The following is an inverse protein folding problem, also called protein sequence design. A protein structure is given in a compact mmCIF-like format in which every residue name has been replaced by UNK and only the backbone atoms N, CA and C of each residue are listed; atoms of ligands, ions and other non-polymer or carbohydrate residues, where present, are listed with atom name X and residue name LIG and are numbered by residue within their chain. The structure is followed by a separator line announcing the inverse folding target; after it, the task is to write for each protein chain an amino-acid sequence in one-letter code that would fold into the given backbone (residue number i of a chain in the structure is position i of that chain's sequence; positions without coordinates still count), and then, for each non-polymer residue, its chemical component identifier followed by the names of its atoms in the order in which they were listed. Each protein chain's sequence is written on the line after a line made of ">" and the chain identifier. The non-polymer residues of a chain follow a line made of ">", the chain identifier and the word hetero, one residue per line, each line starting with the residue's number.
data_IF_569128866450
#
_entry.id   IF_569128866450
#
_cell.length_a   1.000
_cell.length_b   1.000
_cell.length_c   1.000
_cell.angle_alpha   90.00
_cell.angle_beta   90.00
_cell.angle_gamma   90.00
#
_symmetry.space_group_name_H-M   'P 1'
#
loop_
_entity.id
_entity.type
_entity.pdbx_description
1 polymer ?
#
# COMPACT_ATOMS: atom_id res chain seq x y z
N UNK A 1 -5.58 4.42 13.81
CA UNK A 1 -4.53 3.07 13.83
C UNK A 1 -3.78 3.06 14.65
N UNK A 2 -2.95 3.98 14.57
CA UNK A 2 -2.14 3.56 15.99
C UNK A 2 -2.12 2.97 17.41
N UNK A 3 -3.25 3.77 17.96
CA UNK A 3 -3.84 3.13 19.28
C UNK A 3 -4.22 1.79 19.04
N UNK A 4 -5.34 1.16 18.11
CA UNK A 4 -5.68 -0.14 17.35
C UNK A 4 -4.59 -0.99 17.71
N UNK A 5 -3.03 -0.63 17.17
CA UNK A 5 -2.01 -1.20 16.55
C UNK A 5 -1.50 -1.78 17.90
N UNK A 6 -1.83 -0.85 18.42
CA UNK A 6 -1.00 -0.83 19.87
C UNK A 6 -1.78 -1.57 20.81
N UNK A 7 -3.21 -1.38 20.81
CA UNK A 7 -3.78 -2.19 21.93
C UNK A 7 -3.72 -3.79 21.15
N UNK A 8 -4.13 -4.38 19.81
CA UNK A 8 -3.73 -5.48 19.31
C UNK A 8 -2.74 -5.86 19.72
N UNK A 9 -1.45 -5.41 19.91
CA UNK A 9 0.12 -5.67 20.24
C UNK A 9 0.08 -5.96 22.02
N UNK A 10 -0.41 -5.29 22.59
CA UNK A 10 -0.89 -5.46 24.30
C UNK A 10 -1.72 -6.88 24.03
N UNK A 11 -2.73 -7.34 23.67
CA UNK A 11 -3.28 -8.07 23.78
C UNK A 11 -2.81 -9.45 23.10
N UNK A 12 -2.04 -9.35 22.01
CA UNK A 12 -1.59 -10.40 21.66
C UNK A 12 -2.47 -11.12 20.32
N UNK A 13 -3.41 -10.15 19.75
CA UNK A 13 -3.58 -10.08 18.57
C UNK A 13 -3.32 -10.36 17.19
N UNK A 14 -3.12 -11.50 16.33
CA UNK A 14 -2.83 -10.93 14.92
C UNK A 14 -3.35 -10.20 14.43
N UNK A 15 -3.50 -9.08 13.14
CA UNK A 15 -3.75 -7.72 12.54
C UNK A 15 -3.69 -8.35 10.95
N UNK A 16 -5.01 -8.39 10.27
CA UNK A 16 -5.29 -8.82 8.98
C UNK A 16 -5.31 -7.24 8.34
N UNK A 17 -4.88 -6.97 7.47
CA UNK A 17 -4.96 -5.68 6.72
C UNK A 17 -5.95 -5.85 5.74
N UNK A 18 -6.59 -4.64 5.02
CA UNK A 18 -7.51 -4.70 4.05
C UNK A 18 -6.59 -3.32 3.58
N UNK A 19 -6.64 -3.17 2.26
CA UNK A 19 -5.76 -2.26 1.55
C UNK A 19 -6.45 -1.87 0.10
N UNK A 20 -7.62 -0.85 0.11
CA UNK A 20 -7.67 0.07 -0.96
C UNK A 20 -7.86 1.64 -0.86
N UNK A 21 -6.50 1.59 -1.07
CA UNK A 21 -5.83 3.40 -0.67
C UNK A 21 -5.51 4.08 -1.91
N UNK A 22 -5.77 5.63 -2.01
CA UNK A 22 -5.34 6.34 -3.15
C UNK A 22 -3.98 6.85 -2.70
N UNK A 23 -3.91 6.49 -1.18
CA UNK A 23 -2.63 7.69 -0.49
C UNK A 23 -3.00 8.31 0.99
N UNK A 24 -2.05 9.38 1.63
CA UNK A 24 -2.73 10.13 2.42
C UNK A 24 -2.80 11.81 2.03
N UNK A 25 -3.48 12.23 2.82
CA UNK A 25 -3.83 13.46 2.15
C UNK A 25 -2.79 14.64 2.10
N UNK A 26 -2.72 15.54 1.51
CA UNK A 26 -1.75 16.31 0.95
C UNK A 26 -1.90 18.21 1.00
N UNK A 27 -0.92 18.73 1.16
CA UNK A 27 -1.35 20.31 1.63
C UNK A 27 -0.88 20.77 2.91
N UNK A 28 -1.03 22.35 2.82
CA UNK A 28 -0.74 22.65 4.34
C UNK A 28 -1.52 22.31 5.54
N UNK A 29 -2.85 22.31 5.14
CA UNK A 29 -3.49 21.59 6.06
C UNK A 29 -3.64 20.32 7.06
N UNK A 30 -2.94 19.38 5.55
CA UNK A 30 -2.59 17.95 6.06
C UNK A 30 -1.35 18.28 6.81
N UNK A 31 -0.41 19.14 6.56
CA UNK A 31 1.04 18.76 6.68
C UNK A 31 0.70 19.37 8.48
N UNK A 32 0.30 20.78 8.79
CA UNK A 32 -0.30 21.24 10.17
C UNK A 32 -1.30 20.72 11.23
N UNK A 33 -1.93 19.02 10.55
CA UNK A 33 -2.36 18.07 10.97
C UNK A 33 -1.72 17.20 11.54
N UNK A 34 -0.40 17.44 10.66
CA UNK A 34 0.65 16.29 11.35
C UNK A 34 0.52 15.02 10.75
N UNK A 35 0.25 14.67 9.32
CA UNK A 35 -0.46 13.36 8.49
C UNK A 35 0.94 12.68 8.45
N UNK A 36 1.85 13.37 8.13
CA UNK A 36 3.07 12.67 8.03
C UNK A 36 4.07 12.50 9.06
N UNK A 37 4.03 12.88 10.29
CA UNK A 37 4.11 12.42 11.45
C UNK A 37 3.14 11.20 12.46
N UNK A 38 1.92 11.32 12.05
CA UNK A 38 1.26 10.38 12.32
C UNK A 38 1.25 8.84 11.51
N UNK A 39 1.65 9.67 10.25
CA UNK A 39 1.89 7.74 9.06
C UNK A 39 3.14 7.04 9.35
N UNK A 40 4.31 7.98 10.16
CA UNK A 40 5.48 7.23 10.56
C UNK A 40 5.38 6.36 12.20
N UNK A 41 4.42 7.34 12.81
CA UNK A 41 4.02 7.12 13.87
C UNK A 41 3.17 5.69 14.30
N UNK A 42 2.45 5.28 12.93
CA UNK A 42 2.17 4.00 12.78
C UNK A 42 2.71 3.17 12.29
N UNK A 43 4.05 3.48 11.12
CA UNK A 43 5.22 2.43 10.92
C UNK A 43 6.05 2.05 12.55
N UNK A 44 6.09 2.91 13.66
CA UNK A 44 6.32 2.47 14.33
C UNK A 44 5.54 1.98 15.50
N UNK A 45 4.39 1.89 15.67
CA UNK A 45 3.47 1.02 16.06
C UNK A 45 3.42 -0.23 15.77
N UNK A 46 3.28 -0.32 14.43
CA UNK A 46 2.97 -1.71 13.73
C UNK A 46 4.81 -2.23 14.12
N UNK A 47 6.05 -2.15 13.70
CA UNK A 47 7.53 -2.59 13.97
C UNK A 47 7.40 -2.29 15.54
N UNK A 48 6.98 -2.25 16.22
CA UNK A 48 7.10 -2.61 17.72
C UNK A 48 5.89 -3.10 18.08
N UNK A 49 5.14 -3.73 17.36
CA UNK A 49 3.56 -4.55 18.29
C UNK A 49 4.13 -5.80 18.31
N UNK A 50 5.05 -6.57 18.26
CA UNK A 50 5.72 -8.22 17.73
C UNK A 50 4.61 -8.95 18.10
N UNK A 51 3.79 -8.85 17.23
CA UNK A 51 2.44 -9.85 16.78
C UNK A 51 2.01 -9.69 15.21
N UNK A 52 2.00 -11.17 14.57
CA UNK A 52 2.15 -11.50 13.36
C UNK A 52 1.09 -10.94 12.30
N UNK A 53 1.22 -10.39 11.37
CA UNK A 53 0.27 -9.22 10.66
C UNK A 53 0.26 -9.86 9.27
N UNK A 54 -0.93 -10.10 8.60
CA UNK A 54 -0.61 -10.19 7.18
C UNK A 54 -1.48 -8.85 6.43
N UNK A 55 -1.51 -8.50 5.09
CA UNK A 55 -2.25 -8.05 3.94
C UNK A 55 -2.34 -7.89 2.96
N UNK A 56 -3.98 -7.95 2.80
CA UNK A 56 -4.96 -8.20 1.53
C UNK A 56 -5.00 -6.79 0.85
N UNK A 57 -4.50 -6.82 -0.43
CA UNK A 57 -4.74 -5.76 -1.32
C UNK A 57 -5.68 -5.88 -2.09
N UNK A 58 -6.63 -5.51 -1.56
CA UNK A 58 -7.92 -5.47 -1.82
C UNK A 58 -8.02 -5.16 -3.74
N UNK A 59 -7.78 -3.66 -3.57
CA UNK A 59 -7.76 -2.85 -4.92
C UNK A 59 -6.19 -2.44 -5.14
N UNK A 60 -6.43 -1.34 -4.73
CA UNK A 60 -5.54 -0.52 -5.06
C UNK A 60 -4.32 0.07 -3.60
N UNK A 61 -3.30 -0.25 -3.73
CA UNK A 61 -2.02 0.01 -2.77
C UNK A 61 -1.07 0.83 -3.46
N UNK A 62 -1.63 2.00 -3.16
CA UNK A 62 -0.91 3.32 -3.78
C UNK A 62 -0.26 4.32 -2.93
N UNK A 63 0.80 5.01 -3.05
CA UNK A 63 1.94 6.15 -2.16
C UNK A 63 2.41 5.42 -0.94
N UNK A 64 2.26 6.54 0.16
CA UNK A 64 2.98 5.84 1.31
C UNK A 64 1.83 4.86 2.33
N UNK A 65 0.62 5.64 1.89
CA UNK A 65 -0.59 4.56 2.41
C UNK A 65 -0.69 3.44 2.60
N UNK A 66 -0.19 2.40 1.16
CA UNK A 66 0.40 1.32 1.20
C UNK A 66 1.39 0.49 2.10
N UNK A 67 2.79 1.65 2.47
CA UNK A 67 3.38 1.16 3.52
C UNK A 67 2.62 1.45 4.72
N UNK A 68 2.00 2.22 5.17
CA UNK A 68 1.89 2.50 6.27
C UNK A 68 0.50 1.69 6.81
N UNK A 69 -0.14 1.10 6.39
CA UNK A 69 -1.27 0.01 6.23
C UNK A 69 -1.08 -1.33 5.88
N UNK A 70 0.65 -1.37 6.61
CA UNK A 70 0.77 -2.90 7.29
C UNK A 70 0.90 -3.70 5.93
N UNK A 71 2.14 -2.49 5.24
CA UNK A 71 2.84 -2.94 3.91
C UNK A 71 4.10 -4.08 4.27
N UNK A 72 4.05 -4.58 3.29
CA UNK A 72 5.05 -5.75 2.97
C UNK A 72 6.44 -5.26 2.78
N UNK A 73 6.70 -3.93 3.44
CA UNK A 73 8.14 -3.40 3.69
C UNK A 73 7.93 -3.50 5.17
N UNK A 74 7.15 -3.97 5.80
CA UNK A 74 6.80 -4.42 7.51
C UNK A 74 7.62 -5.78 7.85
N UNK A 75 8.71 -5.88 7.10
CA UNK A 75 9.82 -7.61 6.87
C UNK A 75 9.20 -8.31 8.00
N UNK A 76 9.35 -7.48 9.60
CA UNK A 76 9.80 -8.05 10.80
C UNK A 76 8.54 -8.48 10.99
N UNK A 77 7.02 -8.20 10.72
CA UNK A 77 5.46 -8.53 11.17
C UNK A 77 4.60 -8.62 10.56
N UNK A 78 4.91 -8.31 8.90
CA UNK A 78 4.11 -9.24 7.82
C UNK A 78 4.22 -10.29 7.33
N UNK A 79 3.54 -11.12 7.35
CA UNK A 79 3.91 -12.71 7.22
C UNK A 79 4.13 -12.66 5.61
N UNK A 80 2.93 -12.36 5.25
CA UNK A 80 3.20 -12.46 3.91
C UNK A 80 1.73 -11.15 3.00
N UNK A 81 1.59 -11.06 2.07
CA UNK A 81 0.47 -10.11 0.81
C UNK A 81 -0.22 -10.77 0.29
N UNK A 82 -1.43 -10.48 -0.09
CA UNK A 82 -2.43 -11.45 -0.93
C UNK A 82 -2.71 -10.25 -2.04
N UNK A 83 -3.09 -10.44 -3.00
CA UNK A 83 -3.64 -9.50 -4.24
C UNK A 83 -5.21 -10.25 -4.15
N UNK A 84 -6.11 -9.80 -5.27
CA UNK A 84 -7.37 -9.95 -5.86
C UNK A 84 -7.42 -9.55 -7.18
N UNK A 85 -7.99 -10.35 -7.97
CA UNK A 85 -8.32 -9.95 -9.60
C UNK A 85 -8.47 -8.37 -9.65
N UNK A 86 -8.88 -7.87 -8.64
CA UNK A 86 -8.89 -6.26 -8.69
C UNK A 86 -7.37 -5.20 -8.60
N UNK A 87 -6.69 -5.99 -7.81
CA UNK A 87 -5.29 -5.01 -7.44
C UNK A 87 -4.71 -4.66 -8.23
N UNK A 88 -4.39 -3.29 -8.07
CA UNK A 88 -3.38 -2.65 -8.65
C UNK A 88 -2.25 -1.79 -7.60
N UNK A 89 -1.52 -2.08 -7.87
CA UNK A 89 0.13 -1.46 -7.09
C UNK A 89 1.07 -0.51 -7.69
N UNK A 90 1.28 1.01 -7.73
CA UNK A 90 1.89 1.85 -8.14
C UNK A 90 1.82 2.86 -7.07
N UNK A 91 3.37 4.20 -7.51
CA UNK A 91 3.24 5.09 -6.55
C UNK A 91 2.10 5.85 -6.68
N UNK A 92 1.80 6.06 -7.39
CA UNK A 92 0.58 7.53 -7.97
C UNK A 92 -0.39 7.15 -9.18
N UNK A 93 -1.09 7.30 -9.36
CA UNK A 93 -2.17 7.33 -10.60
C UNK A 93 -1.14 7.76 -11.95
N UNK A 94 -1.48 6.99 -13.24
CA UNK A 94 -0.48 7.54 -13.93
C UNK A 94 -0.17 8.74 -14.53
N UNK A 95 -1.56 8.82 -14.82
CA UNK A 95 -1.72 10.64 -15.41
C UNK A 95 -1.19 11.30 -14.21
N UNK A 96 -1.36 11.36 -13.01
CA UNK A 96 -0.82 12.40 -12.05
C UNK A 96 0.76 12.13 -11.94
N UNK A 97 1.30 10.83 -12.34
CA UNK A 97 2.92 11.04 -12.12
C UNK A 97 3.21 11.60 -13.68
N UNK A 98 2.38 11.46 -14.72
CA UNK A 98 2.83 12.15 -15.95
C UNK A 98 2.64 13.86 -16.02
N UNK A 99 1.61 14.46 -15.41
CA UNK A 99 1.53 15.58 -15.37
C UNK A 99 2.66 16.19 -14.37
N UNK A 100 3.24 15.16 -12.98
CA UNK A 100 3.96 15.69 -12.32
C UNK A 100 5.33 16.42 -12.82
N UNK A 101 5.64 15.42 -14.05
CA UNK A 101 6.79 15.19 -14.30
C UNK A 101 6.88 16.17 -15.38
N UNK A 102 6.35 16.32 -16.13
CA UNK A 102 6.08 17.13 -17.53
C UNK A 102 5.29 18.18 -17.24
N UNK A 103 4.44 19.12 -16.45
CA UNK A 103 4.51 20.32 -16.35
C UNK A 103 5.24 21.41 -16.50
N UNK A 104 6.16 21.48 -15.42
CA UNK A 104 7.28 22.52 -15.91
C UNK A 104 7.86 22.40 -17.39
N UNK A 105 8.43 21.20 -17.94
CA UNK A 105 8.34 21.51 -19.41
C UNK A 105 7.29 21.95 -20.23
N UNK A 106 5.88 21.50 -20.11
CA UNK A 106 5.23 21.79 -21.06
C UNK A 106 4.67 23.21 -20.78
N UNK A 107 4.98 23.96 -19.65
CA UNK A 107 4.91 25.26 -19.72
C UNK A 107 6.16 26.04 -20.53
N UNK A 108 7.27 25.75 -20.44
CA UNK A 108 8.80 26.10 -20.95
C UNK A 108 7.97 26.24 -22.65
N UNK A 109 8.00 24.69 -23.00
CA UNK A 109 7.84 24.02 -24.46
C UNK A 109 6.34 25.32 -25.35
N UNK A 110 5.79 25.58 -24.45
CA UNK A 110 4.87 26.68 -24.92
C UNK A 110 5.23 27.90 -25.21
N UNK A 111 5.96 28.11 -23.74
CA UNK A 111 6.25 29.77 -23.89
C UNK A 111 7.13 30.10 -25.07
N UNK A 112 7.93 28.48 -25.19
CA UNK A 112 8.86 28.91 -26.66
C UNK A 112 8.34 28.56 -27.87
N UNK A 113 7.24 28.75 -27.90
CA UNK A 113 6.56 28.00 -29.33
C UNK A 113 6.86 26.74 -30.05
N UNK A 114 6.81 25.87 -28.65
CA UNK A 114 6.90 24.37 -29.55
C UNK A 114 5.73 23.78 -29.62
N UNK A 115 5.80 22.94 -29.94
CA UNK A 115 4.45 21.94 -30.16
C UNK A 115 4.94 20.87 -28.92
N UNK A 116 3.10 20.55 -28.47
CA UNK A 116 2.88 20.17 -27.45
C UNK A 116 2.83 18.67 -27.81
N UNK A 117 2.41 18.45 -28.73
CA UNK A 117 2.14 17.15 -29.35
C UNK A 117 3.13 15.65 -28.59
N UNK A 118 4.71 15.89 -28.98
CA UNK A 118 5.50 15.34 -28.12
C UNK A 118 5.61 14.87 -26.98
N UNK A 119 5.11 15.67 -26.03
CA UNK A 119 5.27 15.82 -25.09
C UNK A 119 3.55 14.97 -24.33
N UNK A 120 2.71 15.20 -24.99
CA UNK A 120 1.95 14.50 -24.94
C UNK A 120 1.57 12.96 -24.94
N UNK A 121 2.39 12.70 -26.11
CA UNK A 121 2.72 11.50 -26.32
C UNK A 121 3.69 10.72 -25.02
N UNK A 122 4.75 11.54 -24.73
CA UNK A 122 5.61 10.88 -23.73
C UNK A 122 4.42 10.94 -22.46
N UNK A 123 3.89 11.57 -22.00
CA UNK A 123 3.08 11.69 -20.63
C UNK A 123 1.41 10.31 -21.00
N UNK A 124 1.19 9.95 -22.58
CA UNK A 124 0.79 8.89 -22.76
C UNK A 124 1.18 7.28 -22.45
N UNK A 125 2.58 7.85 -23.02
CA UNK A 125 3.47 6.28 -22.76
C UNK A 125 3.92 5.90 -21.14
N UNK A 126 3.90 7.49 -20.72
CA UNK A 126 4.18 6.65 -19.03
C UNK A 126 2.60 6.18 -18.19
N UNK A 127 1.76 6.84 -18.32
CA UNK A 127 0.69 6.23 -17.73
C UNK A 127 0.33 5.33 -18.27
N UNK A 128 0.23 4.70 -19.42
CA UNK A 128 0.13 3.37 -20.32
C UNK A 128 0.91 2.61 -19.15
N UNK A 129 2.47 2.67 -19.54
CA UNK A 129 3.51 2.19 -18.86
C UNK A 129 2.92 1.60 -17.00
N UNK A 130 2.06 2.71 -16.28
CA UNK A 130 1.85 2.73 -14.90
C UNK A 130 0.61 1.81 -14.83
N UNK A 131 -0.14 1.62 -16.44
CA UNK A 131 -0.90 0.73 -16.41
C UNK A 131 -0.16 -0.51 -16.40
N UNK A 132 0.18 -0.49 -17.36
CA UNK A 132 0.51 -2.32 -17.01
C UNK A 132 1.37 -2.60 -16.98
N UNK A 133 2.84 -1.87 -15.38
CA UNK A 133 3.00 -2.24 -14.59
C UNK A 133 2.77 -2.47 -13.32
N UNK A 134 1.51 -2.12 -13.46
CA UNK A 134 0.48 -2.10 -11.94
C UNK A 134 -1.10 -3.62 -12.05
N UNK A 135 -0.59 -3.84 -13.13
CA UNK A 135 -1.73 -5.05 -12.89
C UNK A 135 -1.67 -6.43 -12.06
N UNK A 136 -2.69 -7.09 -11.64
CA UNK A 136 -2.51 -8.21 -10.80
C UNK A 136 -1.31 -9.20 -10.87
N UNK A 137 -0.98 -9.28 -12.35
CA UNK A 137 -0.35 -10.49 -13.13
C UNK A 137 1.38 -10.19 -13.07
N UNK A 138 1.75 -8.76 -12.94
CA UNK A 138 2.56 -7.68 -12.93
C UNK A 138 2.79 -7.95 -11.45
N UNK A 139 2.40 -7.66 -10.20
CA UNK A 139 2.22 -7.52 -9.18
C UNK A 139 2.84 -8.91 -8.36
N UNK A 140 2.17 -9.76 -8.83
CA UNK A 140 2.26 -11.45 -8.77
C UNK A 140 3.79 -11.29 -9.20
N UNK A 141 4.45 -11.45 -10.38
CA UNK A 141 5.75 -11.92 -11.05
C UNK A 141 6.62 -10.83 -10.36
N UNK A 142 6.17 -9.71 -9.94
CA UNK A 142 7.70 -8.76 -9.28
C UNK A 142 7.50 -8.77 -7.98
N UNK A 143 6.75 -9.61 -7.20
CA UNK A 143 6.22 -9.70 -5.69
C UNK A 143 6.05 -8.92 -5.28
N UNK A 144 5.00 -8.15 -5.85
CA UNK A 144 4.63 -6.70 -4.90
C UNK A 144 3.52 -7.26 -3.85
N UNK A 145 3.08 -8.46 -4.32
CA UNK A 145 2.27 -9.33 -3.93
C UNK A 145 2.90 -10.92 -3.63
N UNK A 146 2.69 -11.52 -2.66
CA UNK A 146 2.83 -13.19 -2.87
C UNK A 146 1.97 -14.00 -3.61
N UNK A 147 0.86 -13.79 -3.71
CA UNK A 147 -0.01 -14.28 -4.65
C UNK A 147 -1.53 -13.65 -4.66
N UNK A 148 -1.68 -13.75 -5.86
CA UNK A 148 -3.16 -13.28 -6.51
C UNK A 148 -4.40 -14.35 -5.99
N UNK A 149 -5.54 -13.74 -5.23
CA UNK A 149 -5.85 -14.64 -4.82
C UNK A 149 -7.67 -14.62 -5.28
N UNK A 150 -8.31 -15.68 -5.64
CA UNK A 150 -10.09 -15.55 -5.97
C UNK A 150 -11.15 -15.26 -4.63
N UNK A 151 -11.70 -14.22 -4.89
CA UNK A 151 -12.32 -13.92 -3.51
C UNK A 151 -12.68 -15.15 -2.61
N UNK A 152 -13.31 -16.18 -3.30
CA UNK A 152 -14.12 -17.38 -2.69
C UNK A 152 -12.97 -17.87 -1.99
N UNK A 153 -11.74 -18.06 -2.33
CA UNK A 153 -11.03 -18.70 -1.87
C UNK A 153 -10.12 -17.81 -0.53
N UNK A 154 -9.97 -16.20 -0.77
CA UNK A 154 -9.75 -15.51 0.32
C UNK A 154 -9.88 -16.05 1.78
N UNK A 155 -10.64 -16.25 2.42
CA UNK A 155 -11.08 -16.67 3.83
C UNK A 155 -10.48 -17.82 3.90
N UNK A 156 -9.73 -18.53 3.35
CA UNK A 156 -9.22 -20.15 3.40
C UNK A 156 -7.82 -19.31 3.90
N UNK A 157 -7.35 -17.91 3.20
CA UNK A 157 -6.12 -17.87 3.52
C UNK A 157 -6.14 -17.03 4.92
N UNK A 158 -7.28 -16.50 5.00
CA UNK A 158 -7.29 -15.79 6.61
C UNK A 158 -7.69 -16.44 8.00
N UNK A 159 -8.36 -18.03 7.64
CA UNK A 159 -7.68 -18.93 8.53
C UNK A 159 -6.91 -19.43 8.56
N UNK A 160 -6.21 -19.83 7.47
CA UNK A 160 -5.02 -20.69 7.88
C UNK A 160 -3.87 -19.51 8.36
N UNK A 161 -3.58 -17.98 8.32
CA UNK A 161 -3.00 -17.45 9.04
C UNK A 161 -3.55 -17.19 10.28
N UNK A 162 -4.51 -16.89 10.66
CA UNK A 162 -5.10 -17.30 12.12
C UNK A 162 -4.59 -18.41 12.92
N UNK A 163 -5.15 -19.32 12.10
CA UNK A 163 -4.50 -21.02 12.37
C UNK A 163 -2.76 -20.80 13.12
N UNK A 164 -2.10 -20.45 12.20
CA UNK A 164 -0.73 -20.50 12.30
C UNK A 164 -0.28 -19.56 13.43
N UNK A 165 -0.90 -18.61 13.66
CA UNK A 165 -0.61 -17.38 14.14
C UNK A 165 -0.92 -18.23 16.03
N UNK A 166 -1.74 -19.04 16.01
CA UNK A 166 -2.48 -19.36 17.40
C UNK A 166 -2.03 -20.89 17.43
N UNK A 167 -1.18 -21.34 16.97
CA UNK A 167 -0.55 -22.80 16.88
C UNK A 167 0.45 -23.05 17.70
N UNK A 168 1.20 -21.84 17.84
CA UNK A 168 2.36 -22.26 19.23
C UNK A 168 2.80 -20.83 19.25
N UNK A 169 2.07 -19.67 19.67
CA UNK A 169 2.28 -18.15 20.56
C UNK A 169 3.72 -18.21 21.20
N UNK A 170 4.31 -17.02 21.09
CA UNK A 170 5.60 -16.82 22.10
C UNK A 170 5.21 -16.15 22.91
N UNK A 171 3.99 -15.14 22.91
CA UNK A 171 3.35 -14.58 24.22
C UNK A 171 2.14 -14.62 24.13
N UNK A 172 1.42 -14.72 25.80
CA UNK A 172 0.01 -14.91 25.53
C UNK A 172 -0.50 -13.55 26.42
N UNK A 173 -1.91 -13.05 26.48
CA UNK A 173 -2.29 -12.28 27.36
C UNK A 173 -3.66 -12.76 27.80
N UNK A 174 -3.59 -12.98 28.46
CA UNK A 174 -5.24 -13.42 29.41
C UNK A 174 -6.49 -12.51 28.93
N UNK A 175 -7.39 -13.13 29.20
CA UNK A 175 -8.63 -12.51 28.56
C UNK A 175 -9.28 -11.97 29.74
N UNK A 176 -9.18 -11.94 31.05
CA UNK A 176 -10.07 -11.68 31.96
C UNK A 176 -9.13 -10.77 32.82
#
# INVERSE_FOLDING_TARGET
>A
MNEFVTHCARDRVPVIWFQDTTGIDVGDIAEKAELLGLGQSLVYSIQQADVPMMLVVLRKGSAAAHYIMGGPTANRQNAFTLGTAATEIYVMHGETAAVATYARRAIKDKDSGKSLEPLAQKMNEMAQTYYDTSRPAYCARYGFVDEIVNLKALRGYLKAFAGACYQNPKSICPRH
#
